data_IF_919713338152
#
_entry.id   IF_919713338152
#
_cell.length_a   1.000
_cell.length_b   1.000
_cell.length_c   1.000
_cell.angle_alpha   90.00
_cell.angle_beta   90.00
_cell.angle_gamma   90.00
#
_symmetry.space_group_name_H-M   'P 1'
#
loop_
_entity.id
_entity.type
_entity.pdbx_description
1 polymer ?
#
# COMPACT_ATOMS: atom_id res chain seq x y z
N UNK A 1 -69.70 -38.71 -6.68
CA UNK A 1 -69.15 -37.73 -7.43
C UNK A 1 -68.06 -37.29 -6.28
N UNK A 2 -69.03 -36.86 -5.24
CA UNK A 2 -68.05 -35.71 -4.41
C UNK A 2 -66.63 -35.84 -4.19
N UNK A 3 -65.62 -37.52 -4.10
CA UNK A 3 -65.00 -37.84 -3.22
C UNK A 3 -63.91 -37.41 -4.44
N UNK A 4 -64.04 -37.80 -5.76
CA UNK A 4 -63.15 -38.25 -6.95
C UNK A 4 -62.80 -36.46 -7.18
N UNK A 5 -63.11 -35.48 -6.83
CA UNK A 5 -62.70 -34.09 -6.88
C UNK A 5 -61.74 -33.74 -6.07
N UNK A 6 -62.47 -33.97 -5.09
CA UNK A 6 -61.16 -33.30 -3.57
C UNK A 6 -60.11 -33.96 -4.29
N UNK A 7 -59.81 -35.89 -4.13
CA UNK A 7 -58.44 -36.48 -4.93
C UNK A 7 -58.19 -35.52 -6.12
N UNK A 8 -58.38 -35.42 -7.12
CA UNK A 8 -58.10 -34.32 -7.84
C UNK A 8 -56.97 -33.00 -7.70
N UNK A 9 -58.24 -32.52 -6.21
CA UNK A 9 -57.68 -30.89 -6.16
C UNK A 9 -56.38 -30.89 -5.71
N UNK A 10 -56.32 -32.18 -4.49
CA UNK A 10 -55.22 -32.09 -3.49
C UNK A 10 -53.88 -32.17 -4.36
N UNK A 11 -53.85 -34.08 -5.43
CA UNK A 11 -53.39 -33.96 -6.33
C UNK A 11 -52.56 -33.01 -7.30
N UNK A 12 -53.34 -32.03 -7.68
CA UNK A 12 -53.21 -30.92 -8.08
C UNK A 12 -52.31 -29.72 -7.37
N UNK A 13 -52.86 -29.60 -5.59
CA UNK A 13 -52.03 -28.63 -4.76
C UNK A 13 -50.78 -29.02 -4.36
N UNK A 14 -50.60 -30.60 -4.54
CA UNK A 14 -48.79 -31.73 -4.59
C UNK A 14 -48.61 -31.00 -5.80
N UNK A 15 -48.60 -31.44 -6.75
CA UNK A 15 -47.92 -31.00 -8.25
C UNK A 15 -47.58 -29.87 -8.06
N UNK A 16 -48.14 -28.49 -8.18
CA UNK A 16 -48.34 -26.79 -8.14
C UNK A 16 -47.29 -26.63 -6.91
N UNK A 17 -47.34 -27.02 -5.56
CA UNK A 17 -46.33 -26.98 -4.17
C UNK A 17 -45.04 -27.46 -4.61
N UNK A 18 -44.70 -29.02 -6.03
CA UNK A 18 -43.38 -29.51 -6.14
C UNK A 18 -42.75 -28.48 -6.95
N UNK A 19 -43.89 -28.15 -7.87
CA UNK A 19 -43.28 -26.98 -9.03
C UNK A 19 -43.01 -25.84 -8.73
N UNK A 20 -43.59 -25.04 -7.68
CA UNK A 20 -42.63 -24.05 -6.79
C UNK A 20 -41.29 -24.26 -6.40
N UNK A 21 -41.47 -25.55 -5.10
CA UNK A 21 -40.29 -25.34 -4.93
C UNK A 21 -38.86 -25.52 -5.73
N UNK A 22 -39.45 -26.51 -7.25
CA UNK A 22 -38.02 -26.54 -7.68
C UNK A 22 -37.99 -25.11 -8.50
N UNK A 23 -39.02 -23.85 -8.74
CA UNK A 23 -38.80 -22.94 -9.27
C UNK A 23 -38.07 -22.04 -8.40
N UNK A 24 -38.37 -22.43 -6.95
CA UNK A 24 -37.56 -21.50 -6.14
C UNK A 24 -35.94 -21.66 -5.80
N UNK A 25 -35.80 -23.34 -6.11
CA UNK A 25 -34.11 -23.42 -6.32
C UNK A 25 -33.48 -23.28 -7.04
N UNK A 26 -34.26 -22.85 -8.07
CA UNK A 26 -33.76 -22.67 -9.45
C UNK A 26 -33.29 -21.23 -9.38
N UNK A 27 -34.22 -20.59 -8.59
CA UNK A 27 -34.24 -19.07 -8.89
C UNK A 27 -33.15 -18.74 -7.93
N UNK A 28 -32.97 -19.38 -6.39
CA UNK A 28 -31.88 -19.43 -5.71
C UNK A 28 -30.52 -19.77 -6.23
N UNK A 29 -30.37 -21.09 -7.01
CA UNK A 29 -29.36 -21.16 -7.34
C UNK A 29 -28.80 -20.44 -8.76
N UNK A 30 -29.66 -19.55 -9.53
CA UNK A 30 -29.09 -18.51 -10.31
C UNK A 30 -28.74 -17.16 -10.11
N UNK A 31 -29.42 -16.83 -8.82
CA UNK A 31 -29.16 -15.78 -8.50
C UNK A 31 -28.27 -15.40 -7.34
N UNK A 32 -28.00 -16.80 -6.10
CA UNK A 32 -27.67 -16.80 -5.06
C UNK A 32 -25.73 -17.08 -5.82
N UNK A 33 -25.57 -17.98 -5.93
CA UNK A 33 -24.08 -18.35 -6.55
C UNK A 33 -23.73 -17.67 -7.37
N UNK A 34 -24.06 -16.66 -8.37
CA UNK A 34 -23.32 -15.46 -8.84
C UNK A 34 -22.52 -14.54 -8.13
N UNK A 35 -23.63 -13.89 -7.35
CA UNK A 35 -23.74 -13.10 -5.71
C UNK A 35 -22.55 -13.74 -4.79
N UNK A 36 -22.20 -14.88 -4.41
CA UNK A 36 -21.38 -15.06 -3.50
C UNK A 36 -20.07 -15.28 -4.03
N UNK A 37 -20.23 -15.15 -5.73
CA UNK A 37 -18.99 -15.86 -6.42
C UNK A 37 -17.60 -14.67 -6.78
N UNK A 38 -18.72 -13.68 -7.20
CA UNK A 38 -18.53 -12.53 -7.65
C UNK A 38 -17.78 -11.38 -7.06
N UNK A 39 -17.77 -11.54 -5.38
CA UNK A 39 -17.34 -10.77 -4.65
C UNK A 39 -15.95 -10.77 -4.11
N UNK A 40 -15.20 -11.90 -4.84
CA UNK A 40 -13.68 -11.75 -4.06
C UNK A 40 -12.73 -11.92 -5.62
N UNK A 41 -13.09 -11.82 -6.41
CA UNK A 41 -12.20 -11.73 -7.48
C UNK A 41 -11.20 -10.93 -7.94
N UNK A 42 -10.91 -9.56 -7.27
CA UNK A 42 -9.53 -8.62 -6.85
C UNK A 42 -8.93 -9.63 -6.86
N UNK A 43 -7.93 -9.61 -8.27
CA UNK A 43 -6.49 -9.72 -8.30
C UNK A 43 -5.63 -8.36 -7.55
N UNK A 44 -4.87 -9.10 -5.70
CA UNK A 44 -3.76 -7.46 -5.63
C UNK A 44 -3.06 -8.35 -6.35
N UNK A 45 -2.48 -6.96 -7.06
CA UNK A 45 -0.97 -6.69 -7.71
C UNK A 45 -0.38 -5.62 -6.06
N UNK A 46 0.43 -7.03 -6.12
CA UNK A 46 1.91 -6.18 -5.08
C UNK A 46 2.61 -5.46 -5.48
N UNK A 47 2.35 -4.21 -5.51
CA UNK A 47 3.94 -3.23 -6.16
C UNK A 47 4.34 -3.06 -5.03
N UNK A 48 6.14 -2.81 -5.05
CA UNK A 48 6.93 -2.45 -4.21
C UNK A 48 6.43 -1.29 -3.72
N UNK A 49 6.11 -0.92 -2.41
CA UNK A 49 6.00 0.65 -1.62
C UNK A 49 7.01 1.51 -2.26
N UNK A 50 6.84 2.67 -2.52
CA UNK A 50 7.83 3.69 -2.98
C UNK A 50 8.54 4.03 -1.37
N UNK A 51 10.48 4.03 -2.11
CA UNK A 51 10.93 4.64 -0.52
C UNK A 51 10.99 6.14 -0.59
N UNK A 52 10.56 6.43 0.29
CA UNK A 52 10.77 7.32 1.26
C UNK A 52 11.63 8.43 0.81
N UNK A 53 12.08 9.55 0.08
CA UNK A 53 13.16 9.89 -0.42
C UNK A 53 13.68 11.03 1.02
N UNK A 54 15.45 10.67 1.02
CA UNK A 54 16.02 11.42 1.51
C UNK A 54 15.72 12.84 1.67
N UNK A 55 15.93 13.60 2.99
CA UNK A 55 15.66 15.14 2.59
C UNK A 55 16.82 15.46 1.86
N UNK A 56 16.41 16.77 0.97
CA UNK A 56 17.41 17.23 -0.19
C UNK A 56 18.74 17.62 0.77
N UNK A 57 18.44 18.24 2.05
CA UNK A 57 19.93 19.03 2.88
C UNK A 57 20.82 18.03 3.15
N UNK A 58 20.31 16.93 3.49
CA UNK A 58 21.71 15.61 4.04
C UNK A 58 21.76 15.28 2.69
N UNK A 59 21.88 15.76 1.00
CA UNK A 59 22.59 15.54 0.15
C UNK A 59 23.00 16.61 -0.37
N UNK A 60 22.55 17.45 -0.10
CA UNK A 60 23.15 18.83 -0.17
C UNK A 60 24.63 19.31 -0.47
N UNK A 61 25.46 19.52 -1.38
CA UNK A 61 26.74 20.24 -1.12
C UNK A 61 26.97 21.19 0.09
N UNK A 62 28.23 20.43 0.47
CA UNK A 62 29.00 21.02 2.07
C UNK A 62 29.43 22.82 1.16
N UNK A 63 29.54 23.68 1.87
CA UNK A 63 29.45 24.84 1.26
C UNK A 63 31.27 24.51 1.78
N UNK A 64 31.96 25.09 0.61
CA UNK A 64 33.48 25.07 0.65
C UNK A 64 33.51 27.01 0.58
N UNK A 65 34.32 26.98 2.29
CA UNK A 65 34.79 28.58 2.64
C UNK A 65 35.60 28.77 1.62
N UNK A 66 35.19 30.20 1.66
CA UNK A 66 36.48 30.87 0.63
C UNK A 66 37.90 31.25 1.09
N UNK A 67 39.08 31.64 -0.07
CA UNK A 67 40.11 31.94 0.41
C UNK A 67 40.18 33.49 0.59
N UNK A 68 40.34 34.29 1.47
CA UNK A 68 40.85 35.72 1.59
C UNK A 68 41.89 36.46 1.00
N UNK A 69 42.18 37.20 0.12
CA UNK A 69 43.32 37.73 -0.41
C UNK A 69 43.60 38.83 0.01
N UNK A 70 44.96 39.53 0.53
CA UNK A 70 45.96 38.85 0.29
C UNK A 70 46.21 37.12 1.38
N UNK A 71 46.60 36.58 1.63
CA UNK A 71 46.44 35.43 2.61
C UNK A 71 46.92 35.16 3.64
N UNK A 72 47.14 35.87 4.56
CA UNK A 72 47.86 35.99 5.70
C UNK A 72 47.93 34.65 6.86
N UNK A 73 48.91 34.25 7.68
CA UNK A 73 48.77 33.43 8.54
C UNK A 73 47.66 33.32 9.18
N UNK A 74 47.11 34.69 10.07
CA UNK A 74 45.60 34.49 10.59
C UNK A 74 44.49 34.06 9.38
N UNK A 75 44.62 34.62 8.21
CA UNK A 75 43.43 33.98 7.75
C UNK A 75 43.88 32.65 7.34
N UNK A 76 44.80 31.58 7.13
CA UNK A 76 45.00 30.28 6.92
C UNK A 76 44.26 29.15 8.09
N UNK A 77 44.38 30.52 9.31
CA UNK A 77 44.05 29.87 10.77
C UNK A 77 42.09 29.51 10.78
N UNK A 78 41.78 30.71 10.14
CA UNK A 78 39.97 30.77 9.96
C UNK A 78 39.99 30.17 9.15
N UNK A 79 40.63 29.98 8.12
CA UNK A 79 40.11 28.74 7.22
C UNK A 79 40.16 27.48 7.75
N UNK A 80 40.71 27.16 8.43
CA UNK A 80 41.24 25.66 8.57
C UNK A 80 40.21 25.55 9.53
N UNK A 81 39.67 26.22 10.83
CA UNK A 81 38.42 26.44 11.52
C UNK A 81 37.33 26.08 10.81
N UNK A 82 36.93 27.33 9.33
CA UNK A 82 36.02 26.78 9.19
C UNK A 82 35.47 25.93 8.00
N UNK A 83 36.72 25.00 7.43
CA UNK A 83 37.22 23.78 7.23
C UNK A 83 36.79 22.46 8.56
N UNK A 84 37.48 22.70 9.16
CA UNK A 84 37.15 21.59 10.34
C UNK A 84 35.88 21.57 10.22
N UNK A 85 34.95 22.70 10.83
CA UNK A 85 33.57 22.76 10.67
C UNK A 85 32.34 21.81 9.88
N UNK A 86 33.20 22.65 8.76
CA UNK A 86 32.05 22.24 7.48
C UNK A 86 32.44 20.51 7.21
N UNK A 87 34.19 19.89 7.41
CA UNK A 87 33.63 18.55 7.34
C UNK A 87 32.99 18.09 8.91
N UNK A 88 32.89 18.42 10.31
CA UNK A 88 32.09 17.74 11.04
C UNK A 88 30.72 18.00 10.69
N UNK A 89 30.05 18.89 9.91
CA UNK A 89 29.15 18.65 9.56
C UNK A 89 28.72 17.92 8.93
N UNK A 90 29.21 18.01 7.74
CA UNK A 90 29.24 16.90 6.06
C UNK A 90 29.54 15.08 7.32
N UNK A 91 29.96 15.04 8.00
CA UNK A 91 30.01 13.86 8.62
C UNK A 91 28.93 13.41 9.60
N UNK A 92 28.32 14.04 9.79
CA UNK A 92 27.17 14.30 10.77
C UNK A 92 25.98 13.59 9.45
N UNK A 93 26.13 14.51 8.55
CA UNK A 93 24.95 14.49 7.62
C UNK A 93 24.77 12.86 7.02
N UNK A 94 26.72 12.79 6.20
CA UNK A 94 26.37 11.22 6.35
C UNK A 94 26.23 9.96 7.03
N UNK A 95 26.22 10.37 8.52
CA UNK A 95 26.16 9.55 9.66
C UNK A 95 24.23 9.20 9.88
N UNK A 96 23.37 10.43 9.25
CA UNK A 96 22.38 10.57 9.28
C UNK A 96 21.91 9.59 7.93
N UNK A 97 22.18 10.04 6.92
CA UNK A 97 22.06 9.01 5.48
C UNK A 97 22.52 7.39 5.85
N UNK A 98 23.04 7.25 6.57
CA UNK A 98 23.41 5.80 7.25
C UNK A 98 22.54 5.40 8.04
N UNK A 99 22.12 6.05 8.91
CA UNK A 99 21.20 5.76 9.96
C UNK A 99 19.51 5.09 9.03
N UNK A 100 19.11 6.23 8.27
CA UNK A 100 17.94 5.87 7.21
C UNK A 100 18.53 4.77 6.11
N UNK A 101 18.93 4.64 5.85
CA UNK A 101 19.67 3.30 5.04
C UNK A 101 19.60 2.19 5.64
N UNK A 102 20.23 1.99 6.47
CA UNK A 102 20.18 1.05 7.56
C UNK A 102 18.38 0.78 8.29
N UNK A 103 17.42 1.99 8.43
CA UNK A 103 16.37 1.68 8.86
C UNK A 103 15.30 0.96 7.35
N UNK A 104 15.57 1.22 6.05
CA UNK A 104 14.98 0.47 5.36
C UNK A 104 15.64 -1.04 4.82
N UNK A 105 17.23 -0.98 5.30
CA UNK A 105 17.03 -2.83 4.98
C UNK A 105 16.41 -3.42 6.34
N UNK A 106 15.92 -3.04 7.46
CA UNK A 106 15.06 -3.63 8.47
C UNK A 106 13.82 -4.12 7.88
N UNK A 107 12.90 -3.34 7.13
CA UNK A 107 11.88 -3.40 6.67
C UNK A 107 12.21 -3.73 5.52
#
# INVERSE_FOLDING_TARGET
MRKENWLKKARLGLSIFGKRCMVIRVLTSLFLLPLLTACGNTRTVYVTAPVAPISADLTADTQIPGMVVPFTWQASLELNTQLYTALGQCNLDKAAIRKIEEARKIN
#
